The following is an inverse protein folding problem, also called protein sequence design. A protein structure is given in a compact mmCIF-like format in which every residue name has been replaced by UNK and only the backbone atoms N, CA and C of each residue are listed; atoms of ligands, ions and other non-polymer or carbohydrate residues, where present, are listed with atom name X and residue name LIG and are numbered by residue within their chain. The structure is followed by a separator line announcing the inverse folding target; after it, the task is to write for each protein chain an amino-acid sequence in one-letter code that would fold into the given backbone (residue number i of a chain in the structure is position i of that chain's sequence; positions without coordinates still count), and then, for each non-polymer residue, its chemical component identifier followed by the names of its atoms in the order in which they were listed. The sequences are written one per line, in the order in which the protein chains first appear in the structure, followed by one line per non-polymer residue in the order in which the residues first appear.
data_IF_509200189273
#
_entry.id   IF_509200189273
#
_cell.length_a   1.000
_cell.length_b   1.000
_cell.length_c   1.000
_cell.angle_alpha   90.00
_cell.angle_beta   90.00
_cell.angle_gamma   90.00
#
_symmetry.space_group_name_H-M   'P 1'
#
loop_
_entity.id
_entity.type
_entity.pdbx_description
1 polymer ?
#
# COMPACT_ATOMS: atom_id res chain seq x y z
N UNK A 1 5.94 -5.03 4.34
CA UNK A 1 6.02 -5.61 3.39
C UNK A 1 7.83 -4.99 2.68
N UNK A 2 8.40 -6.34 2.64
CA UNK A 2 9.97 -6.79 2.34
C UNK A 2 9.88 -6.65 1.02
N UNK A 3 10.91 -6.06 0.46
CA UNK A 3 11.46 -6.26 -1.27
C UNK A 3 11.48 -7.64 -1.82
N UNK A 4 11.57 -8.57 -1.18
CA UNK A 4 11.98 -9.74 -1.29
C UNK A 4 10.27 -10.68 -1.31
N UNK A 5 9.57 -10.05 -1.00
CA UNK A 5 8.08 -10.43 -1.00
C UNK A 5 7.23 -9.62 -2.31
N UNK A 6 8.50 -9.43 -3.52
CA UNK A 6 7.44 -9.03 -5.02
C UNK A 6 8.56 -9.74 -5.75
N UNK A 7 7.63 -10.67 -6.05
CA UNK A 7 8.35 -11.61 -7.21
C UNK A 7 8.18 -10.77 -8.56
N UNK A 8 9.34 -10.85 -9.18
CA UNK A 8 9.03 -10.45 -10.96
C UNK A 8 8.72 -11.60 -12.02
N UNK A 9 7.86 -11.45 -12.86
CA UNK A 9 7.23 -12.34 -13.82
C UNK A 9 7.66 -12.28 -15.14
N UNK A 10 7.85 -12.50 -16.13
CA UNK A 10 8.12 -12.63 -17.96
C UNK A 10 7.24 -13.19 -18.47
N UNK A 11 6.70 -12.49 -19.19
CA UNK A 11 5.42 -12.88 -20.61
C UNK A 11 6.23 -14.35 -21.25
N UNK A 12 5.68 -14.87 -21.79
CA UNK A 12 6.32 -15.96 -22.25
C UNK A 12 7.36 -16.10 -23.75
N UNK A 13 7.30 -14.56 -23.80
CA UNK A 13 7.79 -13.83 -25.05
C UNK A 13 8.76 -13.17 -24.79
N UNK A 14 9.37 -13.02 -23.35
CA UNK A 14 10.43 -12.05 -22.87
C UNK A 14 10.04 -10.78 -23.15
N UNK A 15 8.70 -10.00 -23.14
CA UNK A 15 8.59 -8.70 -23.68
C UNK A 15 8.27 -7.96 -22.76
N UNK A 16 7.17 -8.71 -21.71
CA UNK A 16 6.71 -7.82 -20.58
C UNK A 16 7.13 -8.28 -19.21
N UNK A 17 7.78 -7.50 -18.33
CA UNK A 17 7.30 -7.95 -17.13
C UNK A 17 6.23 -7.29 -15.99
N UNK A 18 5.73 -8.19 -15.47
CA UNK A 18 4.63 -7.84 -14.21
C UNK A 18 5.45 -8.53 -13.06
N UNK A 19 4.74 -7.24 -12.07
CA UNK A 19 5.20 -8.10 -10.77
C UNK A 19 3.90 -8.64 -9.62
N UNK A 20 4.55 -9.58 -8.89
CA UNK A 20 3.53 -10.86 -8.22
C UNK A 20 3.80 -10.11 -6.63
N UNK A 21 3.31 -9.86 -6.01
CA UNK A 21 3.15 -9.37 -4.32
C UNK A 21 2.77 -11.15 -3.99
N UNK A 22 3.81 -11.65 -2.91
CA UNK A 22 3.85 -12.72 -2.29
C UNK A 22 3.96 -12.77 -0.80
N UNK A 23 2.90 -13.39 0.46
CA UNK A 23 2.68 -13.47 1.63
C UNK A 23 2.39 -11.89 2.05
N UNK A 24 0.84 -11.80 1.92
CA UNK A 24 0.16 -10.82 2.45
C UNK A 24 -0.58 -10.78 3.78
N UNK A 25 0.07 -11.79 4.21
CA UNK A 25 -0.35 -12.34 5.34
C UNK A 25 -0.92 -11.14 6.85
N UNK A 26 0.23 -10.22 6.60
CA UNK A 26 0.60 -9.17 7.82
C UNK A 26 -0.21 -7.81 7.01
N UNK A 27 -1.22 -7.62 6.19
CA UNK A 27 -1.37 -6.43 5.12
C UNK A 27 -2.27 -5.76 6.36
N UNK A 28 -3.10 -5.94 7.36
CA UNK A 28 -4.57 -5.70 7.88
C UNK A 28 -3.81 -5.33 9.53
N UNK A 29 -2.82 -4.38 9.79
CA UNK A 29 -2.11 -4.33 10.74
C UNK A 29 -3.10 -3.26 11.76
N UNK A 30 -2.82 -3.48 13.20
CA UNK A 30 -3.63 -2.67 14.15
C UNK A 30 -3.12 -1.23 14.58
N UNK A 31 -1.88 -0.94 14.09
CA UNK A 31 -1.12 -0.03 14.28
C UNK A 31 -0.48 0.76 13.02
N UNK A 32 0.02 2.15 12.53
CA UNK A 32 0.79 2.44 11.89
C UNK A 32 2.45 1.70 11.70
N UNK A 33 2.90 2.03 13.19
CA UNK A 33 3.93 1.84 13.51
C UNK A 33 4.42 0.61 12.74
N UNK A 34 3.43 -0.57 12.68
CA UNK A 34 3.97 -1.49 12.21
C UNK A 34 4.09 -2.05 10.41
N UNK A 35 3.94 -0.94 10.10
CA UNK A 35 4.20 -0.60 8.42
C UNK A 35 5.32 -0.30 7.85
N UNK A 36 5.79 -1.00 7.57
CA UNK A 36 6.85 -0.89 7.04
C UNK A 36 6.80 -1.25 5.39
N UNK A 37 7.66 -0.35 4.48
CA UNK A 37 7.44 -0.62 2.94
C UNK A 37 9.04 -0.45 2.43
N UNK A 38 9.32 -1.57 2.46
CA UNK A 38 10.71 -1.26 1.72
C UNK A 38 10.96 -1.08 0.04
N UNK A 39 10.44 -1.25 -0.25
CA UNK A 39 10.15 -0.88 -1.84
C UNK A 39 9.96 0.54 -2.07
N UNK A 40 9.26 1.72 -1.75
CA UNK A 40 9.55 3.03 -1.33
C UNK A 40 11.09 3.32 -1.64
N UNK A 41 12.23 2.64 -1.32
CA UNK A 41 13.28 3.05 -1.64
C UNK A 41 13.18 3.36 -3.03
N UNK A 42 12.39 2.67 -3.66
CA UNK A 42 12.96 2.45 -5.84
C UNK A 42 12.81 3.61 -6.12
N UNK A 43 13.19 4.53 -7.08
CA UNK A 43 13.09 5.46 -7.60
C UNK A 43 11.89 5.63 -8.48
N UNK A 44 10.87 4.66 -8.59
CA UNK A 44 9.74 4.58 -9.58
C UNK A 44 8.86 5.38 -8.40
N UNK A 45 8.78 4.97 -6.97
CA UNK A 45 8.04 5.60 -6.19
C UNK A 45 7.98 6.65 -6.13
N UNK A 46 8.76 7.73 -6.71
CA UNK A 46 8.96 9.05 -6.94
C UNK A 46 7.78 9.84 -8.32
N UNK A 47 7.78 8.61 -9.07
CA UNK A 47 7.01 9.28 -10.42
C UNK A 47 5.62 9.37 -9.87
N UNK A 48 5.25 9.86 -10.40
CA UNK A 48 3.59 10.39 -10.46
C UNK A 48 2.46 9.11 -10.86
N UNK A 49 2.09 8.41 -10.30
CA UNK A 49 0.88 7.35 -10.96
C UNK A 49 -0.05 7.50 -12.39
N UNK A 50 0.01 6.38 -13.76
CA UNK A 50 -0.66 6.51 -14.74
C UNK A 50 -2.11 7.10 -14.17
N UNK A 51 -2.90 7.80 -15.19
CA UNK A 51 -4.59 7.91 -15.13
C UNK A 51 -5.12 7.21 -15.45
N UNK A 52 -4.79 5.87 -15.66
CA UNK A 52 -5.36 4.39 -15.36
C UNK A 52 -5.12 4.05 -13.94
N UNK A 53 -3.89 4.26 -13.03
CA UNK A 53 -4.07 4.20 -11.86
C UNK A 53 -4.73 4.96 -10.77
N UNK A 54 -4.88 6.31 -10.68
CA UNK A 54 -5.29 7.51 -10.28
C UNK A 54 -7.04 7.06 -10.84
N UNK A 55 -7.45 6.68 -11.38
CA UNK A 55 -9.23 6.18 -11.29
C UNK A 55 -9.30 4.89 -10.90
N UNK A 56 -8.45 4.31 -11.03
CA UNK A 56 -8.27 2.53 -9.86
C UNK A 56 -8.65 3.16 -8.46
N UNK A 57 -7.18 4.22 -8.26
CA UNK A 57 -7.45 3.96 -6.95
C UNK A 57 -8.68 4.72 -6.23
N UNK A 58 -8.82 6.08 -7.13
CA UNK A 58 -10.69 6.37 -6.63
C UNK A 58 -11.76 5.49 -6.43
N UNK A 59 -11.67 4.72 -7.82
CA UNK A 59 -12.82 3.85 -7.54
C UNK A 59 -12.65 3.03 -5.75
N UNK A 60 -11.87 2.81 -5.42
CA UNK A 60 -11.62 2.21 -3.80
C UNK A 60 -12.81 2.48 -2.99
N UNK A 61 -13.25 1.57 -2.43
CA UNK A 61 -14.19 1.64 -1.38
C UNK A 61 -13.87 0.80 0.00
N UNK A 62 -13.21 0.88 0.80
CA UNK A 62 -13.28 0.77 2.48
C UNK A 62 -13.99 -0.43 2.79
N UNK A 63 -15.24 0.45 2.88
CA UNK A 63 -16.47 -0.10 3.61
C UNK A 63 -16.74 -1.43 2.55
N UNK A 64 -16.86 -1.60 1.61
CA UNK A 64 -17.24 -2.17 0.20
C UNK A 64 -16.01 -3.51 0.46
N UNK A 65 -14.70 -3.25 0.86
CA UNK A 65 -13.77 -3.94 0.89
C UNK A 65 -13.64 -4.68 2.51
N UNK A 66 -14.03 -4.13 3.75
CA UNK A 66 -13.85 -4.71 4.81
C UNK A 66 -15.51 -5.30 4.86
N UNK A 67 -17.07 -5.09 3.90
CA UNK A 67 -17.57 -6.13 4.15
C UNK A 67 -17.54 -7.39 3.63
N UNK A 68 -16.30 -7.61 2.02
CA UNK A 68 -16.35 -8.51 1.47
C UNK A 68 -15.18 -9.31 2.40
N UNK A 69 -14.31 -8.69 3.18
CA UNK A 69 -13.50 -9.44 4.10
C UNK A 69 -14.21 -10.28 5.16
N UNK A 70 -15.37 -9.36 5.73
CA UNK A 70 -16.46 -10.07 6.90
C UNK A 70 -16.75 -11.21 6.24
N UNK A 71 -17.41 -11.02 5.05
CA UNK A 71 -18.64 -11.84 4.31
C UNK A 71 -17.65 -13.65 4.25
N UNK A 72 -16.63 -13.50 3.95
CA UNK A 72 -15.36 -14.48 3.77
C UNK A 72 -14.95 -15.06 5.09
N UNK A 73 -15.45 -14.29 6.24
CA UNK A 73 -15.02 -14.97 7.60
C UNK A 73 -13.79 -14.70 8.44
N UNK A 74 -13.47 -13.32 7.79
CA UNK A 74 -12.85 -12.23 8.12
C UNK A 74 -13.06 -11.42 9.37
N UNK A 75 -13.26 -11.66 10.24
CA UNK A 75 -13.92 -11.22 11.30
C UNK A 75 -12.53 -10.02 12.01
N UNK A 76 -12.24 -8.73 11.50
CA UNK A 76 -11.31 -7.88 11.80
C UNK A 76 -11.46 -7.37 12.89
N UNK A 77 -10.03 -6.62 13.87
CA UNK A 77 -10.94 -5.43 14.99
C UNK A 77 -11.13 -4.42 14.40
N UNK A 78 -12.16 -3.43 14.99
CA UNK A 78 -12.15 -2.10 14.55
C UNK A 78 -11.04 -1.56 14.42
N UNK A 79 -9.70 -1.64 15.00
CA UNK A 79 -8.72 -0.74 14.99
C UNK A 79 -8.54 -1.50 13.16
N UNK A 80 -7.91 -2.69 12.80
CA UNK A 80 -7.40 -2.67 11.30
C UNK A 80 -8.46 -1.99 10.59
N UNK A 81 -9.72 -2.45 10.80
CA UNK A 81 -10.83 -1.73 10.02
C UNK A 81 -10.41 0.01 9.72
N UNK A 82 -10.21 0.80 11.23
CA UNK A 82 -10.03 2.17 10.96
C UNK A 82 -8.31 2.58 10.18
N UNK A 83 -8.01 1.70 10.30
CA UNK A 83 -6.41 1.92 9.53
C UNK A 83 -6.80 1.77 8.31
N UNK A 84 -7.33 0.55 7.65
CA UNK A 84 -7.91 0.54 6.03
C UNK A 84 -8.57 1.78 5.61
N UNK A 85 -9.23 1.66 5.94
CA UNK A 85 -10.66 3.52 5.79
C UNK A 85 -9.66 4.13 5.66
N UNK A 86 -8.22 4.67 7.00
CA UNK A 86 -7.56 5.55 6.79
C UNK A 86 -6.54 5.63 5.45
N UNK A 87 -6.13 4.24 5.20
CA UNK A 87 -5.09 4.19 4.35
C UNK A 87 -5.64 4.53 2.24
N UNK A 88 -7.15 3.63 3.02
CA UNK A 88 -7.52 3.84 1.54
C UNK A 88 -8.10 5.65 1.41
N UNK A 89 -8.79 6.90 2.42
CA UNK A 89 -8.43 7.76 2.18
C UNK A 89 -7.74 8.46 1.97
N UNK A 90 -6.32 8.06 2.80
CA UNK A 90 -4.89 8.72 2.02
C UNK A 90 -4.78 8.75 0.75
N UNK A 91 -4.31 7.66 0.15
CA UNK A 91 -4.32 7.09 -1.03
C UNK A 91 -5.45 7.80 -2.22
N UNK A 92 -6.48 7.99 -1.85
CA UNK A 92 -7.68 8.50 -2.76
C UNK A 92 -7.02 10.39 -2.72
N UNK A 93 -7.20 11.04 -1.64
CA UNK A 93 -7.14 12.26 -1.33
C UNK A 93 -4.66 12.59 -1.92
N UNK A 94 -4.63 11.38 -1.73
CA UNK A 94 -2.85 11.43 -2.65
C UNK A 94 -2.76 11.71 -4.03
N UNK A 95 -3.69 10.88 -4.50
CA UNK A 95 -4.28 11.07 -5.76
C UNK A 95 -4.69 12.24 -6.94
N UNK A 96 -5.89 12.83 -5.78
CA UNK A 96 -5.91 13.72 -6.71
C UNK A 96 -5.37 15.40 -5.93
N UNK A 97 -4.62 15.11 -5.10
CA UNK A 97 -3.17 16.24 -5.13
C UNK A 97 -1.87 16.10 -5.64
N UNK A 98 -2.14 14.72 -6.73
CA UNK A 98 -0.76 14.29 -7.69
C UNK A 98 0.25 14.20 -6.42
N UNK A 99 -0.03 13.88 -5.29
CA UNK A 99 1.27 13.21 -4.45
C UNK A 99 1.89 11.92 -5.08
N UNK A 100 3.08 11.24 -5.49
CA UNK A 100 3.59 10.01 -5.49
C UNK A 100 3.39 9.53 -4.43
N UNK A 101 3.63 8.04 -4.28
CA UNK A 101 3.61 7.20 -3.48
C UNK A 101 4.88 7.54 -1.89
N UNK A 102 5.90 7.76 -2.58
CA UNK A 102 6.47 7.97 -1.44
C UNK A 102 6.89 9.26 -0.74
N UNK A 103 5.37 10.66 -0.96
CA UNK A 103 5.62 11.36 -0.41
C UNK A 103 4.85 10.78 0.90
N UNK A 104 3.23 10.02 0.20
CA UNK A 104 1.87 9.78 1.14
C UNK A 104 2.75 8.46 1.86
N UNK A 105 3.61 7.70 1.93
CA UNK A 105 4.36 7.03 3.02
C UNK A 105 4.92 8.59 4.00
N UNK A 106 5.42 9.22 3.73
CA UNK A 106 5.50 10.69 5.02
C UNK A 106 4.58 10.85 5.59
N UNK A 107 3.43 10.59 5.36
CA UNK A 107 2.32 11.01 5.71
C UNK A 107 1.87 9.36 6.80
N UNK A 108 1.47 8.48 6.38
CA UNK A 108 1.46 7.41 6.86
C UNK A 108 2.38 6.86 8.20
N UNK A 109 3.80 7.12 7.77
CA UNK A 109 4.80 6.80 8.86
C UNK A 109 5.38 7.98 9.06
N UNK A 110 5.45 8.55 10.61
CA UNK A 110 6.11 9.53 10.99
C UNK A 110 7.77 9.28 11.04
N UNK A 111 8.49 9.57 10.53
CA UNK A 111 10.23 9.37 10.59
C UNK A 111 10.16 9.35 12.32
N UNK A 112 10.34 8.31 13.24
CA UNK A 112 10.00 8.50 14.33
C UNK A 112 11.23 7.01 14.61
N UNK A 113 12.31 7.25 15.42
CA UNK A 113 13.24 6.53 16.08
C UNK A 113 14.59 5.32 15.61
N UNK A 114 14.66 5.59 14.58
CA UNK A 114 16.17 5.03 13.97
C UNK A 114 16.85 6.61 13.72
N UNK A 115 17.27 7.18 13.83
CA UNK A 115 18.56 7.93 14.06
C UNK A 115 19.71 6.78 14.63
N UNK A 116 20.38 6.11 14.12
CA UNK A 116 21.93 5.43 14.80
C UNK A 116 22.11 6.26 16.28
N UNK A 117 22.44 5.75 17.37
CA UNK A 117 23.55 6.64 18.26
C UNK A 117 24.89 6.58 17.33
N UNK A 118 24.86 8.13 17.72
CA UNK A 118 26.28 8.33 17.13
C UNK A 118 27.21 7.74 18.09
#
# INVERSE_FOLDING_TARGET
MHAGNILTCRDEQGHGLSLVTIDNGYCLPESFEDCTFEWLCWPQCRQPFSEEMVEYIRSLDAEEDIAILRFHGWDMSGKCERILCVTTMLLKKGVDTGLAAFHMRSILCRDGARRSPE
#
